data_IF_531815131088
#
_entry.id   IF_531815131088
#
_cell.length_a   1.000
_cell.length_b   1.000
_cell.length_c   1.000
_cell.angle_alpha   90.00
_cell.angle_beta   90.00
_cell.angle_gamma   90.00
#
_symmetry.space_group_name_H-M   'P 1'
#
loop_
_entity.id
_entity.type
_entity.pdbx_description
1 polymer ?
#
# COMPACT_ATOMS: atom_id res chain seq x y z
N UNK A 1 15.45 2.45 -41.42
CA UNK A 1 15.69 2.95 -40.22
C UNK A 1 14.86 2.69 -39.18
N UNK A 2 15.62 1.04 -38.75
CA UNK A 2 14.58 0.46 -37.52
C UNK A 2 15.52 0.71 -35.99
N UNK A 3 14.08 1.78 -35.56
CA UNK A 3 14.78 2.39 -34.27
C UNK A 3 14.66 1.16 -33.30
N UNK A 4 15.95 0.35 -32.44
CA UNK A 4 16.00 -0.47 -31.71
C UNK A 4 15.19 -0.11 -30.50
N UNK A 5 14.52 -0.88 -30.32
CA UNK A 5 13.60 -0.86 -29.11
C UNK A 5 14.63 -2.02 -28.25
N UNK A 6 15.09 -1.39 -27.26
CA UNK A 6 15.83 -2.51 -25.96
C UNK A 6 14.70 -3.07 -25.37
N UNK A 7 14.46 -4.22 -25.19
CA UNK A 7 13.86 -4.79 -25.02
C UNK A 7 14.71 -5.43 -23.32
N UNK A 8 14.59 -4.39 -22.52
CA UNK A 8 14.92 -4.61 -20.91
C UNK A 8 13.98 -5.43 -20.62
N UNK A 9 14.64 -6.85 -20.32
CA UNK A 9 14.29 -8.27 -20.35
C UNK A 9 12.61 -8.45 -19.75
N UNK A 10 12.42 -7.80 -18.92
CA UNK A 10 10.89 -7.39 -18.42
C UNK A 10 10.39 -5.82 -18.38
N UNK A 11 10.02 -6.00 -19.47
CA UNK A 11 8.75 -5.01 -19.24
C UNK A 11 8.95 -3.41 -20.57
N UNK A 12 7.66 -2.57 -20.54
CA UNK A 12 7.34 -1.32 -21.28
C UNK A 12 7.97 -0.56 -20.64
N UNK A 13 9.32 0.11 -20.95
CA UNK A 13 10.37 1.29 -20.55
C UNK A 13 8.72 2.73 -20.63
N UNK A 14 8.66 2.93 -19.18
CA UNK A 14 7.75 5.07 -19.41
C UNK A 14 9.13 5.84 -19.00
N UNK A 15 8.52 6.57 -19.59
CA UNK A 15 9.68 7.99 -20.11
C UNK A 15 9.52 8.99 -18.91
N UNK A 16 7.96 9.21 -19.08
CA UNK A 16 7.59 10.22 -17.86
C UNK A 16 6.00 10.10 -17.56
N UNK A 17 5.68 11.00 -17.01
CA UNK A 17 3.64 10.78 -16.58
C UNK A 17 3.05 10.90 -17.37
N UNK A 18 3.40 11.56 -18.67
CA UNK A 18 2.40 11.44 -19.92
C UNK A 18 2.24 10.81 -20.67
N UNK A 19 3.67 9.76 -21.03
CA UNK A 19 3.87 8.68 -21.83
C UNK A 19 3.03 7.41 -20.46
N UNK A 20 3.32 7.42 -18.93
CA UNK A 20 2.01 6.67 -18.21
C UNK A 20 0.68 6.61 -18.48
N UNK A 21 0.25 7.67 -18.68
CA UNK A 21 -1.43 8.53 -19.13
C UNK A 21 -1.69 7.76 -20.14
N UNK A 22 -0.73 7.93 -21.22
CA UNK A 22 -1.53 7.61 -22.81
C UNK A 22 -1.20 6.33 -22.59
N UNK A 23 -0.40 5.19 -22.18
CA UNK A 23 -0.35 3.65 -22.31
C UNK A 23 -1.73 2.82 -21.02
N UNK A 24 -1.58 3.96 -19.77
CA UNK A 24 -2.96 3.82 -19.20
C UNK A 24 -4.32 3.96 -20.06
N UNK A 25 -4.55 4.95 -20.50
CA UNK A 25 -5.78 4.83 -21.50
C UNK A 25 -5.93 3.98 -22.69
N UNK A 26 -4.44 3.44 -23.43
CA UNK A 26 -4.20 2.10 -24.42
C UNK A 26 -4.92 0.92 -23.74
N UNK A 27 -4.31 0.58 -22.45
CA UNK A 27 -4.65 -0.57 -21.71
C UNK A 27 -6.24 -0.82 -21.46
N UNK A 28 -6.48 0.49 -21.06
CA UNK A 28 -8.16 -0.04 -20.79
C UNK A 28 -8.15 -0.35 -19.33
N UNK A 29 -6.78 -0.67 -18.79
CA UNK A 29 -6.38 -1.42 -17.48
C UNK A 29 -7.00 -0.74 -16.60
N UNK A 30 -7.09 -0.66 -15.34
CA UNK A 30 -6.97 0.41 -14.01
C UNK A 30 -5.48 -0.11 -12.88
N UNK A 31 -5.21 -0.74 -13.28
CA UNK A 31 -4.14 -1.21 -12.05
C UNK A 31 -2.42 -1.97 -13.57
N UNK A 32 -1.81 -1.81 -12.95
CA UNK A 32 -0.37 -2.27 -13.26
C UNK A 32 0.64 -2.75 -12.23
N UNK A 33 1.75 -3.59 -13.17
CA UNK A 33 2.71 -4.41 -12.40
C UNK A 33 3.98 -3.00 -12.97
N UNK A 34 4.73 -3.05 -11.82
CA UNK A 34 6.24 -1.95 -12.28
C UNK A 34 6.98 -2.33 -11.71
N UNK A 35 8.18 -2.06 -12.55
CA UNK A 35 9.52 -2.04 -11.83
C UNK A 35 10.62 -1.12 -12.14
N UNK A 36 11.39 -0.55 -10.98
CA UNK A 36 11.64 0.74 -11.01
C UNK A 36 13.37 -0.06 -11.38
N UNK A 37 14.21 0.41 -11.96
CA UNK A 37 15.66 0.01 -12.11
C UNK A 37 16.36 0.74 -12.31
N UNK A 38 17.82 0.86 -11.84
CA UNK A 38 18.64 1.47 -11.78
C UNK A 38 19.16 1.88 -13.68
N UNK A 39 20.27 2.68 -14.08
CA UNK A 39 19.99 3.17 -15.42
C UNK A 39 20.93 2.49 -16.22
N UNK A 40 21.69 1.07 -15.47
CA UNK A 40 22.54 0.00 -15.81
C UNK A 40 21.02 -1.51 -16.03
N UNK A 41 19.59 -1.08 -15.87
CA UNK A 41 18.95 -1.86 -16.56
C UNK A 41 18.55 -2.72 -15.27
N UNK A 42 19.48 -3.04 -14.18
CA UNK A 42 19.34 -3.28 -13.12
C UNK A 42 18.16 -3.19 -11.81
N UNK A 43 17.17 -4.25 -11.82
CA UNK A 43 15.66 -4.02 -10.49
C UNK A 43 16.13 -3.97 -9.56
N UNK A 44 15.76 -2.69 -8.47
CA UNK A 44 15.49 -2.92 -7.01
C UNK A 44 14.49 -2.41 -6.82
N UNK A 45 13.29 -2.44 -7.23
CA UNK A 45 11.98 -2.45 -6.67
C UNK A 45 11.10 -3.12 -7.77
N UNK A 46 10.09 -4.07 -7.26
CA UNK A 46 8.73 -3.71 -7.73
C UNK A 46 7.89 -3.57 -7.07
N UNK A 47 6.83 -3.25 -7.50
CA UNK A 47 4.84 -2.35 -6.91
C UNK A 47 4.10 -2.47 -8.15
N UNK A 48 2.76 -2.54 -7.42
CA UNK A 48 1.51 -2.45 -7.79
C UNK A 48 1.03 -1.20 -8.41
N UNK A 49 0.88 -0.55 -9.52
CA UNK A 49 0.42 0.71 -9.47
C UNK A 49 -1.42 1.02 -10.38
N UNK A 50 -1.53 1.99 -9.59
CA UNK A 50 -2.79 2.34 -10.82
C UNK A 50 -2.67 4.38 -10.46
N UNK A 51 -3.10 5.06 -12.12
CA UNK A 51 -3.12 6.45 -12.23
C UNK A 51 -1.20 6.48 -11.97
N UNK A 52 -0.67 7.51 -11.09
CA UNK A 52 0.57 8.18 -11.62
C UNK A 52 1.51 7.03 -10.29
N UNK A 53 1.10 6.24 -9.57
CA UNK A 53 1.57 5.46 -8.44
C UNK A 53 3.49 5.48 -8.57
N UNK A 54 3.41 4.69 -9.91
CA UNK A 54 5.10 4.45 -10.77
C UNK A 54 6.20 5.68 -9.79
N UNK A 55 5.73 6.70 -9.98
CA UNK A 55 6.15 8.66 -10.08
C UNK A 55 6.47 8.74 -8.68
N UNK A 56 5.11 8.39 -7.59
CA UNK A 56 5.24 8.37 -6.32
C UNK A 56 6.70 8.41 -5.59
N UNK A 57 7.22 7.22 -5.73
CA UNK A 57 8.22 6.81 -5.72
C UNK A 57 10.05 8.02 -5.04
N UNK A 58 9.50 8.50 -6.68
CA UNK A 58 10.75 9.52 -7.26
C UNK A 58 10.49 10.70 -5.93
N UNK A 59 8.99 10.94 -6.14
CA UNK A 59 8.62 12.40 -5.52
C UNK A 59 8.96 12.18 -3.69
N UNK A 60 8.47 11.18 -3.37
CA UNK A 60 9.02 10.70 -1.72
C UNK A 60 10.53 10.52 -1.40
N UNK A 61 11.69 10.15 -2.46
CA UNK A 61 13.09 10.49 -2.61
C UNK A 61 13.39 12.32 -2.32
N UNK A 62 12.57 12.82 -2.69
CA UNK A 62 12.93 14.31 -2.46
C UNK A 62 12.72 14.90 -1.32
N UNK A 63 12.01 14.48 -0.64
CA UNK A 63 11.58 14.90 1.20
C UNK A 63 12.52 14.00 1.82
N UNK A 64 13.64 14.98 2.45
CA UNK A 64 14.69 14.57 3.21
C UNK A 64 14.33 13.92 4.65
N UNK A 65 13.39 14.31 4.96
CA UNK A 65 12.65 13.85 6.31
C UNK A 65 11.97 12.09 5.98
N UNK A 66 11.90 11.76 4.96
CA UNK A 66 11.83 9.95 4.41
C UNK A 66 13.25 9.31 4.01
N UNK A 67 12.84 7.77 4.79
CA UNK A 67 13.82 6.96 4.50
C UNK A 67 13.88 5.58 4.29
N UNK A 68 14.84 4.98 4.02
CA UNK A 68 13.81 3.75 3.56
C UNK A 68 14.86 3.15 2.75
N UNK A 69 15.47 1.89 2.48
CA UNK A 69 16.03 1.01 1.02
C UNK A 69 15.72 1.67 -0.38
N UNK A 70 14.42 1.74 -0.40
CA UNK A 70 14.30 2.65 -1.88
C UNK A 70 14.31 3.58 -1.75
N UNK A 71 14.51 4.64 -0.91
CA UNK A 71 14.17 5.90 -1.10
C UNK A 71 15.56 6.00 -1.32
N UNK A 72 16.17 5.74 -0.17
CA UNK A 72 18.08 5.73 -0.51
C UNK A 72 18.79 5.00 -1.94
N UNK A 73 17.94 4.19 -2.48
CA UNK A 73 18.53 3.51 -3.37
C UNK A 73 17.83 4.39 -4.56
N UNK A 74 16.86 5.49 -4.96
CA UNK A 74 16.38 6.14 -5.78
C UNK A 74 17.55 7.78 -5.32
N UNK A 75 18.03 7.89 -4.37
CA UNK A 75 19.08 8.39 -3.88
C UNK A 75 20.33 8.59 -4.46
N UNK A 76 20.89 7.35 -4.20
CA UNK A 76 22.15 6.66 -4.61
C UNK A 76 22.37 7.15 -6.55
N UNK A 77 21.41 6.78 -7.06
CA UNK A 77 21.23 6.80 -8.33
C UNK A 77 21.35 7.98 -8.69
N UNK A 78 20.71 9.14 -7.90
CA UNK A 78 20.67 10.53 -8.40
C UNK A 78 22.30 10.92 -8.17
N UNK A 79 22.86 10.78 -6.71
CA UNK A 79 24.09 11.24 -6.53
C UNK A 79 25.17 10.75 -7.70
N UNK A 80 24.74 9.73 -8.60
CA UNK A 80 26.24 9.08 -9.71
C UNK A 80 25.31 9.84 -10.76
N UNK A 81 24.70 11.05 -10.79
CA UNK A 81 24.27 11.71 -12.13
C UNK A 81 23.21 10.83 -12.67
N UNK A 82 22.75 9.69 -12.24
CA UNK A 82 21.77 8.94 -13.33
C UNK A 82 20.63 9.16 -12.81
N UNK A 83 19.51 8.63 -13.50
CA UNK A 83 17.62 8.27 -13.49
C UNK A 83 17.23 6.57 -13.16
N UNK A 84 16.09 7.20 -12.67
CA UNK A 84 15.92 5.74 -12.23
C UNK A 84 14.63 5.76 -13.34
N UNK A 85 14.77 4.03 -14.10
CA UNK A 85 14.45 4.15 -15.06
C UNK A 85 12.87 3.21 -14.59
N UNK A 86 11.48 3.53 -15.17
CA UNK A 86 10.29 3.10 -14.94
C UNK A 86 9.62 1.73 -16.30
N UNK A 87 9.52 0.76 -15.60
CA UNK A 87 9.11 -0.36 -16.54
C UNK A 87 8.26 -0.99 -16.10
N UNK A 88 6.84 -1.34 -17.28
CA UNK A 88 5.78 -1.80 -17.07
C UNK A 88 5.85 -3.48 -16.97
N UNK A 89 5.69 -4.14 -16.41
CA UNK A 89 5.48 -5.67 -16.56
C UNK A 89 3.94 -5.81 -17.06
N UNK A 90 3.53 -5.66 -16.60
CA UNK A 90 1.76 -5.71 -16.93
C UNK A 90 0.69 -5.03 -16.81
N UNK A 91 -0.27 -5.45 -17.25
CA UNK A 91 -1.96 -4.45 -17.40
C UNK A 91 -2.77 -5.47 -16.50
N UNK A 92 -3.47 -4.68 -15.88
CA UNK A 92 -4.63 -5.49 -14.84
C UNK A 92 -5.46 -5.13 -14.54
N UNK A 93 -6.63 -5.75 -14.45
CA UNK A 93 -8.30 -5.39 -14.36
C UNK A 93 -8.36 -5.20 -13.21
N UNK A 94 -7.46 -5.91 -12.28
CA UNK A 94 -7.62 -5.95 -11.01
C UNK A 94 -6.39 -5.85 -10.61
N UNK A 95 -6.06 -5.76 -9.04
CA UNK A 95 -4.77 -5.40 -8.08
C UNK A 95 -4.19 -6.79 -8.37
N UNK A 96 -2.70 -6.96 -9.21
CA UNK A 96 -2.21 -8.15 -9.65
C UNK A 96 -1.21 -8.42 -8.72
N UNK A 97 -1.99 -8.66 -7.43
CA UNK A 97 -0.98 -9.11 -6.20
C UNK A 97 -0.22 -10.53 -6.58
N UNK A 98 -0.63 -11.24 -7.15
CA UNK A 98 0.00 -12.77 -7.40
C UNK A 98 1.54 -12.23 -8.78
N UNK A 99 0.99 -11.67 -9.16
CA UNK A 99 2.15 -11.05 -10.26
C UNK A 99 3.38 -10.46 -9.89
N UNK A 100 3.00 -9.59 -8.84
CA UNK A 100 3.59 -8.60 -8.06
C UNK A 100 4.50 -9.73 -7.20
N UNK A 101 4.20 -11.06 -6.85
CA UNK A 101 4.83 -11.65 -5.38
C UNK A 101 5.80 -12.69 -6.48
N UNK A 102 5.04 -13.14 -7.65
CA UNK A 102 5.97 -14.08 -8.58
C UNK A 102 7.21 -12.75 -9.01
N UNK A 103 7.27 -12.00 -9.38
CA UNK A 103 8.64 -11.07 -9.66
C UNK A 103 9.38 -10.82 -8.72
N UNK A 104 8.61 -10.54 -7.30
CA UNK A 104 9.54 -10.31 -5.84
C UNK A 104 10.55 -11.39 -6.11
N UNK A 105 9.55 -13.02 -5.97
CA UNK A 105 10.28 -14.33 -5.53
C UNK A 105 11.49 -14.39 -6.67
N UNK A 106 11.43 -14.47 -7.96
CA UNK A 106 12.25 -14.72 -9.28
C UNK A 106 13.27 -13.76 -8.94
N UNK A 107 12.78 -12.33 -8.71
CA UNK A 107 14.42 -11.65 -8.45
C UNK A 107 15.13 -11.75 -7.40
N UNK A 108 14.63 -11.87 -5.96
CA UNK A 108 15.29 -11.69 -4.64
C UNK A 108 15.05 -10.33 -4.29
N UNK A 109 15.60 -10.72 -3.24
CA UNK A 109 15.38 -9.52 -2.27
C UNK A 109 16.45 -9.37 -1.08
N UNK A 110 16.68 -7.95 -0.85
CA UNK A 110 18.21 -7.49 0.02
C UNK A 110 17.79 -8.10 1.50
N UNK A 111 17.02 -7.98 1.84
CA UNK A 111 16.66 -8.71 3.22
C UNK A 111 16.49 -10.28 3.59
N UNK A 112 16.66 -10.85 2.63
CA UNK A 112 16.81 -12.06 2.73
C UNK A 112 18.05 -12.43 1.80
N UNK A 113 18.87 -11.60 1.25
CA UNK A 113 20.28 -12.10 0.94
C UNK A 113 19.89 -13.13 -0.43
N UNK A 114 18.83 -12.49 -1.16
CA UNK A 114 18.41 -13.11 -2.42
C UNK A 114 18.15 -12.78 -3.92
N UNK A 115 18.65 -11.77 -3.45
CA UNK A 115 18.77 -10.68 -4.33
C UNK A 115 18.77 -9.13 -4.65
N UNK A 116 18.14 -8.24 -5.38
CA UNK A 116 18.95 -6.99 -5.21
C UNK A 116 17.56 -6.11 -4.92
N UNK A 117 16.24 -6.80 -4.90
CA UNK A 117 15.37 -5.72 -4.28
C UNK A 117 15.00 -5.00 -2.80
N UNK A 118 14.69 -4.17 -3.39
CA UNK A 118 14.63 -2.88 -1.74
C UNK A 118 13.13 -3.30 -1.24
N UNK A 119 12.07 -4.12 -1.29
CA UNK A 119 10.94 -4.04 -1.07
C UNK A 119 10.95 -4.60 0.39
N UNK A 120 10.27 -4.00 1.00
CA UNK A 120 10.38 -3.97 2.51
C UNK A 120 9.25 -5.12 2.94
N UNK A 121 8.25 -5.79 2.25
CA UNK A 121 6.95 -6.21 2.75
C UNK A 121 7.26 -7.89 2.29
N UNK A 122 7.01 -8.73 2.88
CA UNK A 122 7.36 -9.93 2.80
C UNK A 122 5.67 -10.60 2.37
N UNK A 123 5.55 -10.70 0.94
CA UNK A 123 4.33 -11.90 0.68
C UNK A 123 4.32 -12.85 1.24
N UNK A 124 3.27 -12.63 2.32
CA UNK A 124 2.61 -13.93 2.57
C UNK A 124 1.85 -14.32 1.33
N UNK A 125 1.99 -15.95 0.90
CA UNK A 125 0.70 -16.21 0.31
C UNK A 125 -0.78 -15.93 0.82
N UNK A 126 -1.41 -14.83 -0.26
CA UNK A 126 -2.80 -14.51 -0.05
C UNK A 126 -3.71 -15.95 0.33
N UNK A 127 -4.69 -15.33 0.78
CA UNK A 127 -5.53 -16.94 1.20
C UNK A 127 -6.74 -15.77 0.80
N UNK A 128 -8.42 -16.18 -0.18
CA UNK A 128 -9.18 -15.68 -0.68
C UNK A 128 -10.30 -16.09 0.73
N UNK A 129 -10.97 -15.24 1.46
CA UNK A 129 -11.82 -16.38 2.36
C UNK A 129 -12.87 -15.65 2.31
N UNK A 130 -14.37 -16.14 1.77
CA UNK A 130 -15.87 -15.49 1.60
C UNK A 130 -15.70 -14.11 0.33
N UNK A 131 -14.61 -14.33 -0.40
CA UNK A 131 -14.54 -13.31 -1.79
C UNK A 131 -13.67 -12.55 -1.17
N UNK A 132 -12.94 -11.82 -0.19
CA UNK A 132 -11.81 -11.31 0.52
C UNK A 132 -10.33 -11.56 0.35
N UNK A 133 -9.41 -10.89 -0.54
CA UNK A 133 -8.48 -11.54 -0.30
C UNK A 133 -7.67 -10.85 1.55
N UNK A 134 -7.15 -11.65 1.84
CA UNK A 134 -6.54 -11.97 3.07
C UNK A 134 -5.29 -12.42 3.01
N UNK A 135 -4.18 -11.60 3.42
CA UNK A 135 -2.37 -11.35 3.41
C UNK A 135 -1.73 -11.87 4.68
N UNK A 136 -1.69 -10.78 5.43
CA UNK A 136 -1.08 -10.81 6.88
C UNK A 136 -1.54 -10.93 7.65
N UNK A 137 -3.11 -11.44 7.70
CA UNK A 137 -4.23 -11.59 8.40
C UNK A 137 -5.04 -13.04 8.46
N UNK A 138 -3.43 -13.72 7.55
CA UNK A 138 -4.14 -15.47 7.74
C UNK A 138 -4.59 -15.94 8.38
N UNK A 139 -4.25 -15.50 9.95
CA UNK A 139 -4.99 -15.59 11.44
C UNK A 139 -6.01 -15.82 11.37
N UNK A 140 -6.97 -14.65 10.14
CA UNK A 140 -8.32 -14.14 10.99
C UNK A 140 -9.13 -15.79 11.28
N UNK A 141 -9.39 -15.84 12.12
CA UNK A 141 -10.09 -17.28 12.78
C UNK A 141 -10.92 -17.28 12.49
N UNK A 142 -11.32 -18.61 11.52
CA UNK A 142 -12.00 -19.25 10.48
C UNK A 142 -12.41 -18.16 9.41
N UNK A 143 -13.90 -18.98 8.85
CA UNK A 143 -14.54 -18.58 7.53
C UNK A 143 -14.94 -17.11 7.57
N UNK A 144 -15.13 -16.52 8.91
CA UNK A 144 -15.62 -14.89 8.80
C UNK A 144 -14.74 -13.81 8.85
N UNK A 145 -14.74 -13.25 7.50
CA UNK A 145 -13.59 -11.90 7.67
C UNK A 145 -14.27 -11.02 7.84
N UNK A 146 -15.40 -10.71 8.52
CA UNK A 146 -15.52 -9.81 9.47
C UNK A 146 -15.35 -9.85 11.13
N UNK A 147 -15.25 -10.89 11.03
CA UNK A 147 -14.51 -11.33 12.95
C UNK A 147 -13.51 -10.65 13.05
N UNK A 148 -13.80 -10.28 14.20
CA UNK A 148 -13.09 -8.97 14.82
C UNK A 148 -12.29 -10.09 15.37
N UNK A 149 -10.47 -9.63 15.52
CA UNK A 149 -9.73 -10.68 16.11
C UNK A 149 -10.04 -10.84 17.54
N UNK A 150 -9.41 -11.89 17.94
CA UNK A 150 -9.34 -12.04 20.24
C UNK A 150 -8.64 -11.27 20.11
N UNK A 151 -7.73 -11.02 19.48
CA UNK A 151 -5.82 -9.93 19.80
C UNK A 151 -6.15 -8.76 19.94
N UNK A 152 -7.23 -8.31 19.11
CA UNK A 152 -7.99 -6.80 19.14
C UNK A 152 -7.93 -6.23 20.35
N UNK A 153 -6.62 -5.33 20.68
CA UNK A 153 -6.81 -4.60 22.29
C UNK A 153 -7.56 -3.88 22.30
N UNK A 154 -8.14 -3.28 21.53
CA UNK A 154 -9.09 -1.99 21.56
C UNK A 154 -10.58 -2.53 21.65
N UNK A 155 -11.13 -3.75 21.56
CA UNK A 155 -12.31 -4.25 21.18
C UNK A 155 -13.53 -3.50 22.05
N UNK A 156 -13.04 -3.33 23.45
CA UNK A 156 -14.26 -2.66 24.80
C UNK A 156 -13.94 -1.66 24.74
N UNK A 157 -12.84 -0.58 24.28
CA UNK A 157 -12.15 0.49 24.91
C UNK A 157 -13.42 1.48 24.06
N UNK A 158 -13.55 2.48 24.70
CA UNK A 158 -14.43 3.55 24.18
C UNK A 158 -13.46 4.49 23.48
N UNK A 159 -13.56 5.01 22.16
CA UNK A 159 -12.86 5.76 21.04
C UNK A 159 -12.91 7.09 20.86
N UNK A 160 -12.22 8.00 20.83
CA UNK A 160 -12.92 9.01 19.97
C UNK A 160 -11.38 9.73 18.90
N UNK A 161 -11.99 10.82 18.20
CA UNK A 161 -10.75 11.38 17.35
C UNK A 161 -9.35 11.54 18.36
N UNK A 162 -8.27 11.90 17.99
CA UNK A 162 -7.53 11.77 18.76
C UNK A 162 -6.47 13.43 18.76
N UNK A 163 -5.73 13.84 19.07
CA UNK A 163 -4.95 14.96 19.38
C UNK A 163 -4.56 15.70 17.83
N UNK A 164 -3.96 14.96 16.98
CA UNK A 164 -3.94 15.14 15.97
C UNK A 164 -4.49 14.67 14.75
N UNK A 165 -4.43 15.72 13.66
CA UNK A 165 -5.04 14.87 12.79
C UNK A 165 -4.88 14.23 11.30
N UNK A 166 -5.01 13.70 10.96
CA UNK A 166 -4.75 13.23 9.49
C UNK A 166 -4.40 14.38 8.30
N UNK A 167 -3.39 14.24 7.52
CA UNK A 167 -2.77 15.11 6.54
C UNK A 167 -4.55 15.62 5.11
N UNK A 168 -5.36 14.35 5.51
CA UNK A 168 -6.30 13.95 4.63
C UNK A 168 -7.25 13.25 4.61
N UNK A 169 -8.33 13.69 4.84
CA UNK A 169 -10.02 13.18 5.14
C UNK A 169 -9.93 11.82 4.11
N UNK A 170 -9.21 11.72 2.78
CA UNK A 170 -9.35 10.62 1.86
C UNK A 170 -8.81 9.63 2.32
N UNK A 171 -7.20 9.52 3.39
CA UNK A 171 -6.08 8.50 3.78
C UNK A 171 -6.83 7.58 4.85
N UNK A 172 -6.96 6.19 4.76
CA UNK A 172 -7.14 5.42 6.11
C UNK A 172 -7.50 6.01 7.25
N UNK A 173 -6.38 6.83 7.70
CA UNK A 173 -6.71 7.19 9.05
C UNK A 173 -7.54 8.31 8.53
N UNK A 174 -7.42 9.12 7.62
CA UNK A 174 -8.39 9.97 7.77
C UNK A 174 -9.96 9.84 7.36
N UNK A 175 -10.45 8.63 7.29
CA UNK A 175 -11.32 7.98 7.38
C UNK A 175 -11.93 7.62 8.79
N UNK A 176 -10.89 6.60 9.35
CA UNK A 176 -11.19 6.07 10.60
C UNK A 176 -11.68 7.89 11.95
N UNK A 177 -10.83 8.63 11.56
CA UNK A 177 -10.75 10.01 12.22
C UNK A 177 -11.84 10.63 11.58
N UNK A 178 -12.60 10.39 11.15
CA UNK A 178 -13.29 11.30 10.38
C UNK A 178 -14.85 10.04 11.16
N UNK A 179 -14.79 8.63 11.27
CA UNK A 179 -15.79 8.46 11.57
C UNK A 179 -16.00 8.25 13.11
N UNK A 180 -14.68 8.94 14.06
CA UNK A 180 -14.86 8.58 15.13
C UNK A 180 -15.11 10.30 15.53
N UNK A 181 -15.18 11.21 14.61
CA UNK A 181 -15.40 12.26 14.81
C UNK A 181 -17.10 12.50 14.97
N UNK A 182 -17.71 11.60 14.29
CA UNK A 182 -19.08 11.32 13.56
C UNK A 182 -19.89 10.76 15.20
N UNK A 183 -18.97 9.94 15.35
CA UNK A 183 -19.37 9.04 16.35
C UNK A 183 -18.65 8.56 18.16
N UNK A 184 -18.38 9.78 18.50
CA UNK A 184 -17.81 10.17 19.64
C UNK A 184 -17.70 8.91 20.77
N UNK A 185 -17.31 8.18 21.21
CA UNK A 185 -17.79 7.17 22.68
C UNK A 185 -17.51 5.89 22.04
N UNK A 186 -18.00 5.56 20.79
CA UNK A 186 -18.03 4.09 20.11
C UNK A 186 -16.77 3.08 20.80
N UNK A 187 -17.25 1.96 21.15
CA UNK A 187 -16.10 1.35 21.38
C UNK A 187 -15.43 0.86 20.05
N UNK A 188 -14.30 0.19 20.40
CA UNK A 188 -13.63 -0.24 19.26
C UNK A 188 -14.22 -1.39 18.41
N UNK A 189 -14.60 -2.51 19.03
CA UNK A 189 -15.81 -3.26 18.13
C UNK A 189 -16.67 -2.43 17.05
N UNK A 190 -17.57 -1.49 17.63
CA UNK A 190 -18.31 -0.68 16.93
C UNK A 190 -17.89 0.39 15.86
N UNK A 191 -16.66 0.43 16.13
CA UNK A 191 -16.05 1.67 15.09
C UNK A 191 -15.59 0.39 13.90
N UNK A 192 -15.12 -0.57 14.05
CA UNK A 192 -14.90 -1.87 13.01
C UNK A 192 -16.56 -2.01 12.38
N UNK A 193 -17.04 -2.72 13.31
CA UNK A 193 -18.46 -2.54 12.54
C UNK A 193 -18.90 -1.12 11.60
N UNK A 194 -18.38 0.31 11.94
CA UNK A 194 -18.76 1.42 10.81
C UNK A 194 -17.74 1.25 9.77
N UNK A 195 -16.24 1.18 9.82
CA UNK A 195 -15.34 0.84 9.19
C UNK A 195 -15.76 0.09 7.99
N UNK A 196 -15.82 -1.47 8.37
CA UNK A 196 -16.79 -2.27 7.29
C UNK A 196 -17.21 -1.84 6.43
N UNK A 197 -18.25 -0.78 6.58
CA UNK A 197 -19.52 -0.29 6.04
C UNK A 197 -18.85 0.91 4.74
N UNK A 198 -17.49 1.30 4.99
CA UNK A 198 -16.96 2.29 4.06
C UNK A 198 -16.70 2.18 2.89
N UNK A 199 -16.94 2.89 1.65
CA UNK A 199 -15.66 2.45 1.22
C UNK A 199 -14.59 2.81 0.56
N UNK A 200 -13.58 1.81 0.57
CA UNK A 200 -11.89 2.00 0.48
C UNK A 200 -11.49 1.57 -0.62
N UNK A 201 -12.10 2.19 -1.55
CA UNK A 201 -11.56 1.73 -3.44
C UNK A 201 -10.68 2.65 -3.92
N UNK A 202 -10.74 3.72 -3.33
CA UNK A 202 -9.50 5.18 -3.48
C UNK A 202 -8.53 5.00 -2.87
N UNK A 203 -8.76 4.10 -1.89
CA UNK A 203 -7.11 3.87 -0.45
C UNK A 203 -6.35 2.72 -1.21
N UNK A 204 -5.52 3.44 -1.75
CA UNK A 204 -4.44 2.56 -2.50
C UNK A 204 -3.45 1.41 -0.91
N UNK A 205 -4.21 0.71 -0.55
CA UNK A 205 -3.84 -0.36 0.28
C UNK A 205 -3.66 -1.50 -0.02
N UNK A 206 -2.80 -2.60 0.22
CA UNK A 206 -2.27 -3.85 -0.19
C UNK A 206 -3.47 -5.42 0.16
N UNK A 207 -4.77 -4.53 0.34
CA UNK A 207 -5.28 -5.12 1.19
C UNK A 207 -6.91 -4.97 1.11
N UNK A 208 -7.34 -3.90 0.10
CA UNK A 208 -8.52 -3.52 -0.30
C UNK A 208 -9.22 -4.29 -1.59
N UNK A 209 -9.54 -5.35 -1.63
CA UNK A 209 -9.99 -5.62 -3.06
C UNK A 209 -11.02 -5.41 -3.68
N UNK A 210 -11.17 -4.21 -4.78
CA UNK A 210 -12.14 -3.13 -4.90
C UNK A 210 -12.82 -2.44 -4.15
N UNK A 211 -12.00 -2.16 -2.81
CA UNK A 211 -12.76 -1.40 -1.66
C UNK A 211 -13.13 -1.65 -0.84
N UNK A 212 -13.26 -3.01 -0.56
CA UNK A 212 -13.64 -4.09 0.40
C UNK A 212 -12.40 -4.44 1.25
N UNK A 213 -13.08 -4.66 2.48
CA UNK A 213 -11.87 -4.60 3.24
C UNK A 213 -11.81 -5.68 4.65
N UNK A 214 -11.24 -6.64 5.15
CA UNK A 214 -11.64 -7.37 6.17
C UNK A 214 -11.37 -6.61 7.79
N UNK A 215 -11.95 -7.34 9.03
CA UNK A 215 -11.74 -6.80 10.10
C UNK A 215 -11.04 -6.48 10.71
N UNK A 216 -9.59 -7.98 10.51
CA UNK A 216 -8.03 -7.54 11.16
C UNK A 216 -7.43 -6.72 10.31
N UNK A 217 -7.57 -6.34 9.38
CA UNK A 217 -6.83 -5.15 8.50
C UNK A 217 -7.26 -3.61 9.39
N UNK A 218 -8.94 -3.89 9.45
CA UNK A 218 -9.75 -2.41 10.21
C UNK A 218 -8.78 -2.15 11.38
N UNK A 219 -8.53 -3.17 12.53
CA UNK A 219 -8.30 -3.35 13.86
C UNK A 219 -6.78 -2.64 14.09
N UNK A 220 -5.52 -3.60 12.74
CA UNK A 220 -4.56 -3.31 13.07
C UNK A 220 -4.23 -1.04 12.80
N UNK A 221 -5.14 -1.12 11.40
CA UNK A 221 -5.61 0.47 11.75
C UNK A 221 -5.66 1.55 12.87
N UNK A 222 -6.61 0.76 13.39
CA UNK A 222 -7.28 2.13 14.62
C UNK A 222 -6.44 1.24 15.97
N UNK A 223 -5.56 0.01 15.86
CA UNK A 223 -4.27 -0.07 16.86
C UNK A 223 -3.10 0.91 16.74
N UNK A 224 -2.84 0.96 15.26
CA UNK A 224 -1.90 2.04 14.89
C UNK A 224 -1.92 3.35 14.70
N UNK A 225 -3.45 3.53 14.84
CA UNK A 225 -3.87 5.02 15.15
C UNK A 225 -4.09 5.58 16.39
N UNK A 226 -4.14 4.44 17.57
CA UNK A 226 -3.93 4.79 18.91
C UNK A 226 -2.51 4.55 19.60
N UNK A 227 -2.00 4.10 19.19
CA UNK A 227 -0.64 2.82 20.04
C UNK A 227 0.67 4.11 19.30
N UNK A 228 1.01 4.44 18.49
CA UNK A 228 1.52 4.80 17.62
C UNK A 228 1.65 6.14 17.93
N UNK A 229 2.79 7.15 18.94
CA UNK A 229 3.65 8.24 19.35
C UNK A 229 3.37 8.53 17.91
N UNK A 230 3.67 8.97 16.57
CA UNK A 230 3.97 9.14 15.84
C UNK A 230 2.52 10.08 15.29
N UNK A 231 1.43 9.06 15.31
CA UNK A 231 0.17 9.13 14.44
C UNK A 231 -0.65 10.11 15.19
N UNK A 232 -0.94 9.51 16.78
CA UNK A 232 -2.37 9.62 18.07
C UNK A 232 -3.35 10.40 17.25
N UNK A 233 -3.66 9.65 15.86
CA UNK A 233 -4.75 9.65 15.20
C UNK A 233 -6.14 9.22 16.15
N UNK A 234 -6.15 8.78 16.90
CA UNK A 234 -7.30 7.66 18.10
C UNK A 234 -6.82 7.88 19.23
N UNK A 235 -7.62 8.13 20.21
CA UNK A 235 -7.68 8.40 22.02
C UNK A 235 -8.57 8.05 22.55
N UNK A 236 -8.22 7.07 23.55
CA UNK A 236 -9.64 7.03 24.81
C UNK A 236 -10.96 7.65 24.50
N UNK A 237 -11.95 7.33 24.81
CA UNK A 237 -13.12 8.67 24.83
C UNK A 237 -12.80 9.39 26.42
N UNK A 238 -12.75 10.67 26.47
CA UNK A 238 -12.38 11.53 27.69
C UNK A 238 -14.25 12.03 27.61
N UNK A 239 -14.74 11.32 28.97
CA UNK A 239 -15.89 12.63 29.24
C UNK A 239 -15.56 14.04 29.22
N UNK A 240 -16.05 14.92 28.14
CA UNK A 240 -16.03 16.54 28.52
C UNK A 240 -16.72 16.65 30.12
N UNK A 241 -16.31 16.47 30.97
CA UNK A 241 -16.54 17.57 31.86
C UNK A 241 -17.12 19.04 32.23
#
# INVERSE_FOLDING_TARGET
MQSTKEKIEYGVLIKDREHLRQALAESRKQHYTYILREPGGKPFYVGIGQGLRMFSHVEEAKDPERGGLKVEAIRNIWSQGGEVLHTIDGWHDNEPWVREAELIEAIGQIKHGTGPLTNAQDYSPSHVVAGVEVRKYKDVQGEDVNGIPETFKLKDVRLMAGPREPKTRRSVFGKIYTALEENPGVTGSELVSILLRLDFSSNKSAYTQSGAVCAAWVCGYIEGGYFRSDTQYIQSWKNKR
#
